data_IF_510638826845
#
_entry.id   IF_510638826845
#
_cell.length_a   1.000
_cell.length_b   1.000
_cell.length_c   1.000
_cell.angle_alpha   90.00
_cell.angle_beta   90.00
_cell.angle_gamma   90.00
#
_symmetry.space_group_name_H-M   'P 1'
#
loop_
_entity.id
_entity.type
_entity.pdbx_description
1 polymer ?
#
# COMPACT_ATOMS: atom_id res chain seq x y z
N UNK A 1 36.31 -3.38 23.72
CA UNK A 1 36.08 -4.56 23.13
C UNK A 1 34.66 -4.52 23.03
N UNK A 2 33.62 -3.36 22.90
CA UNK A 2 32.68 -3.00 22.70
C UNK A 2 31.84 -2.26 21.43
N UNK A 3 33.42 -2.04 20.53
CA UNK A 3 32.95 -1.39 19.24
C UNK A 3 32.66 -2.62 18.38
N UNK A 4 32.97 -3.73 18.36
CA UNK A 4 33.11 -4.96 17.14
C UNK A 4 31.71 -5.80 16.90
N UNK A 5 31.46 -5.56 18.05
CA UNK A 5 30.25 -6.62 17.68
C UNK A 5 28.71 -5.93 17.17
N UNK A 6 28.80 -4.41 17.05
CA UNK A 6 27.91 -3.81 16.62
C UNK A 6 27.96 -3.66 14.86
N UNK A 7 28.71 -4.11 14.33
CA UNK A 7 29.28 -4.12 13.38
C UNK A 7 29.14 -4.94 12.67
N UNK A 8 29.28 -6.50 13.24
CA UNK A 8 28.69 -7.78 12.55
C UNK A 8 26.98 -7.87 12.38
N UNK A 9 27.18 -7.76 13.67
CA UNK A 9 25.13 -7.35 13.37
C UNK A 9 24.59 -6.29 12.17
N UNK A 10 25.22 -5.52 12.03
CA UNK A 10 24.65 -4.79 10.50
C UNK A 10 24.93 -5.44 9.49
N UNK A 11 26.25 -6.18 9.84
CA UNK A 11 26.35 -6.79 7.73
C UNK A 11 25.68 -7.97 8.06
N UNK A 12 25.11 -8.53 9.30
CA UNK A 12 24.04 -9.49 8.46
C UNK A 12 22.80 -9.26 7.96
N UNK A 13 22.35 -8.34 8.98
CA UNK A 13 21.40 -7.90 8.37
C UNK A 13 20.94 -7.50 6.56
N UNK A 14 22.53 -7.04 6.48
CA UNK A 14 22.04 -6.68 5.09
C UNK A 14 22.08 -7.94 3.61
N UNK A 15 22.68 -8.94 4.16
CA UNK A 15 23.00 -9.72 3.47
C UNK A 15 21.25 -10.91 3.87
N UNK A 16 20.78 -10.67 4.67
CA UNK A 16 19.02 -11.51 5.06
C UNK A 16 18.30 -10.43 3.63
N UNK A 17 18.32 -9.41 3.55
CA UNK A 17 17.92 -8.22 2.28
C UNK A 17 18.52 -8.31 0.91
N UNK A 18 19.69 -9.00 0.58
CA UNK A 18 20.51 -8.47 -0.60
C UNK A 18 19.98 -9.91 -1.61
N UNK A 19 19.71 -11.31 -0.89
CA UNK A 19 19.53 -12.67 -1.48
C UNK A 19 18.35 -13.33 -1.68
N UNK A 20 16.94 -12.45 -1.02
CA UNK A 20 15.63 -13.66 -1.42
C UNK A 20 14.96 -12.75 -2.91
N UNK A 21 14.97 -14.10 -4.24
CA UNK A 21 14.64 -13.79 -5.06
C UNK A 21 13.25 -13.18 -4.97
N UNK A 22 12.76 -12.08 -5.33
CA UNK A 22 10.86 -11.33 -5.29
C UNK A 22 10.10 -12.72 -5.68
N UNK A 23 8.98 -12.98 -5.41
CA UNK A 23 8.44 -13.96 -5.74
C UNK A 23 8.12 -13.87 -6.99
N UNK A 24 7.57 -15.20 -8.02
CA UNK A 24 7.43 -14.83 -9.31
C UNK A 24 6.17 -13.82 -9.24
N UNK A 25 6.68 -12.54 -10.29
CA UNK A 25 6.41 -11.37 -10.45
C UNK A 25 5.05 -11.66 -11.17
N UNK A 26 3.99 -11.14 -11.50
CA UNK A 26 2.93 -11.07 -12.81
C UNK A 26 3.55 -11.09 -14.18
N UNK A 27 3.04 -11.82 -14.73
CA UNK A 27 3.89 -11.81 -16.24
C UNK A 27 2.81 -11.20 -16.98
N UNK A 28 3.21 -10.38 -17.88
CA UNK A 28 2.28 -9.53 -19.13
C UNK A 28 2.04 -10.41 -19.57
N UNK A 29 1.27 -10.45 -20.05
CA UNK A 29 0.04 -10.82 -21.48
C UNK A 29 -0.22 -10.02 -22.55
N UNK A 30 -0.15 -10.79 -23.74
CA UNK A 30 -0.36 -10.20 -24.89
C UNK A 30 -2.04 -9.72 -24.93
N UNK A 31 -2.23 -8.85 -25.36
CA UNK A 31 -3.42 -7.96 -25.63
C UNK A 31 -4.86 -9.05 -26.33
N UNK A 32 -5.58 -9.31 -24.51
CA UNK A 32 -6.81 -10.56 -25.64
C UNK A 32 -7.38 -9.75 -26.77
N UNK A 33 -7.41 -10.62 -28.08
CA UNK A 33 -8.29 -10.75 -29.05
C UNK A 33 -9.56 -11.32 -28.46
N UNK A 34 -10.57 -10.51 -28.16
CA UNK A 34 -11.68 -10.42 -28.09
C UNK A 34 -12.75 -10.57 -29.44
N UNK A 35 -13.34 -11.61 -29.89
CA UNK A 35 -14.45 -11.54 -30.93
C UNK A 35 -14.72 -10.83 -30.63
N UNK A 36 -15.43 -9.26 -31.92
CA UNK A 36 -16.02 -8.39 -32.03
C UNK A 36 -15.33 -7.19 -31.76
N UNK A 37 -13.47 -7.12 -31.31
CA UNK A 37 -13.27 -5.82 -30.85
C UNK A 37 -12.92 -4.75 -32.55
N UNK A 38 -13.24 -3.91 -32.27
CA UNK A 38 -13.26 -2.74 -33.09
C UNK A 38 -11.39 -2.34 -32.89
N UNK A 39 -11.06 -1.75 -34.04
CA UNK A 39 -9.00 -1.44 -34.28
C UNK A 39 -8.77 -0.54 -32.89
N UNK A 40 -9.58 0.83 -32.57
CA UNK A 40 -10.02 1.06 -31.26
C UNK A 40 -9.33 0.33 -29.64
N UNK A 41 -10.05 -0.50 -29.76
CA UNK A 41 -9.82 -1.74 -28.50
C UNK A 41 -8.03 -2.15 -28.31
N UNK A 42 -7.29 -1.67 -29.40
CA UNK A 42 -5.85 -2.28 -29.66
C UNK A 42 -5.35 -1.09 -28.32
N UNK A 43 -5.75 0.07 -27.74
CA UNK A 43 -5.04 1.22 -27.25
C UNK A 43 -5.13 0.35 -25.39
N UNK A 44 -6.06 -0.49 -25.16
CA UNK A 44 -6.24 -1.14 -24.18
C UNK A 44 -4.81 -1.84 -23.66
N UNK A 45 -4.57 -1.80 -22.44
CA UNK A 45 -3.21 -2.56 -21.89
C UNK A 45 -3.39 -3.71 -22.02
N UNK A 46 -1.95 -3.92 -21.59
CA UNK A 46 -1.49 -5.68 -21.47
C UNK A 46 -2.49 -6.34 -19.88
N UNK A 47 -3.24 -7.35 -19.84
CA UNK A 47 -3.54 -8.22 -18.41
C UNK A 47 -2.62 -8.25 -18.06
N UNK A 48 -2.20 -8.33 -16.53
CA UNK A 48 -0.92 -8.75 -16.05
C UNK A 48 -1.28 -10.38 -15.04
N UNK A 49 -0.51 -10.98 -15.37
CA UNK A 49 -0.73 -12.43 -14.43
C UNK A 49 0.19 -12.14 -13.21
N UNK A 50 -0.70 -12.73 -12.19
CA UNK A 50 -0.17 -12.81 -11.07
C UNK A 50 -0.39 -13.64 -10.17
N UNK A 51 0.22 -14.44 -9.16
CA UNK A 51 -0.28 -15.52 -8.32
C UNK A 51 -0.83 -15.22 -7.00
N UNK A 52 -1.89 -15.65 -6.26
CA UNK A 52 -2.15 -15.58 -5.08
C UNK A 52 -1.35 -15.66 -4.10
N UNK A 53 -1.23 -14.60 -3.43
CA UNK A 53 -0.13 -14.35 -2.30
C UNK A 53 -0.51 -14.75 -0.63
N UNK A 54 -1.96 -15.21 -0.90
CA UNK A 54 -2.55 -15.29 0.60
C UNK A 54 -2.39 -16.68 1.02
N UNK A 55 -1.69 -16.92 2.05
CA UNK A 55 -1.62 -18.60 2.14
C UNK A 55 -2.97 -18.97 2.42
N UNK A 56 -3.27 -19.80 2.77
CA UNK A 56 -3.99 -20.71 2.96
C UNK A 56 -4.34 -21.49 4.28
N UNK A 57 -3.47 -21.15 4.89
CA UNK A 57 -3.43 -21.17 6.31
C UNK A 57 -4.13 -19.87 7.01
N UNK A 58 -4.57 -18.91 6.04
CA UNK A 58 -5.01 -17.93 7.08
C UNK A 58 -6.40 -18.29 6.82
N UNK A 59 -7.34 -18.33 7.09
CA UNK A 59 -8.66 -18.54 7.71
C UNK A 59 -9.76 -17.38 7.55
N UNK A 60 -11.01 -17.47 6.66
CA UNK A 60 -11.76 -16.88 6.77
C UNK A 60 -11.66 -15.67 6.41
N UNK A 61 -11.06 -15.38 5.45
CA UNK A 61 -10.03 -14.35 4.67
C UNK A 61 -11.67 -13.65 3.50
N UNK A 62 -11.72 -12.57 2.99
CA UNK A 62 -12.36 -11.99 2.25
C UNK A 62 -11.61 -12.32 0.88
N UNK A 63 -12.67 -12.15 -0.19
CA UNK A 63 -11.70 -11.51 -1.43
C UNK A 63 -10.39 -10.75 -1.49
N UNK A 64 -9.42 -10.53 -1.80
CA UNK A 64 -8.15 -9.54 -1.98
C UNK A 64 -8.47 -8.36 -3.10
N UNK A 65 -9.40 -7.74 -3.14
CA UNK A 65 -9.63 -6.40 -4.02
C UNK A 65 -9.75 -5.32 -3.80
N UNK A 66 -9.73 -4.01 -4.23
CA UNK A 66 -10.10 -2.94 -3.87
C UNK A 66 -11.46 -2.28 -4.05
N UNK A 67 -12.39 -1.89 -3.79
CA UNK A 67 -13.47 -1.53 -3.32
C UNK A 67 -13.49 -0.08 -4.26
N UNK A 68 -14.24 0.25 -4.90
CA UNK A 68 -14.27 1.53 -6.05
C UNK A 68 -15.22 1.49 -6.31
N UNK A 69 -16.84 1.21 -5.73
CA UNK A 69 -18.02 1.74 -6.44
C UNK A 69 -18.09 2.66 -7.27
N UNK A 70 -17.08 3.67 -7.77
CA UNK A 70 -17.21 4.97 -8.41
C UNK A 70 -16.59 5.18 -9.22
N UNK A 71 -15.91 4.14 -9.79
CA UNK A 71 -14.31 4.27 -10.18
C UNK A 71 -13.62 5.27 -9.98
N UNK A 72 -13.28 5.66 -9.27
CA UNK A 72 -12.55 6.65 -9.00
C UNK A 72 -10.63 6.43 -9.40
N UNK A 73 -10.40 5.42 -9.63
CA UNK A 73 -8.85 4.77 -9.58
C UNK A 73 -8.93 4.69 -11.27
N UNK A 74 -9.85 4.81 -12.20
CA UNK A 74 -9.80 4.95 -13.29
C UNK A 74 -8.56 6.03 -13.75
N UNK A 75 -8.93 6.94 -13.90
CA UNK A 75 -7.22 8.10 -14.58
C UNK A 75 -6.56 7.49 -14.14
N UNK A 76 -5.97 7.28 -12.73
CA UNK A 76 -4.95 6.46 -12.30
C UNK A 76 -4.84 5.63 -13.73
N UNK A 77 -5.20 4.55 -13.18
CA UNK A 77 -5.38 3.46 -14.80
C UNK A 77 -5.26 3.49 -15.92
N UNK A 78 -5.83 4.71 -16.26
CA UNK A 78 -5.51 4.99 -17.58
C UNK A 78 -4.35 5.22 -18.16
N UNK A 79 -3.51 6.37 -17.17
CA UNK A 79 -1.76 6.69 -17.15
C UNK A 79 -1.12 5.81 -16.85
N UNK A 80 -1.36 4.78 -15.80
CA UNK A 80 -0.59 3.32 -15.99
C UNK A 80 -0.77 2.86 -17.82
N UNK A 81 -1.89 2.55 -18.07
CA UNK A 81 -2.14 2.17 -19.41
C UNK A 81 -1.36 2.63 -20.45
N UNK A 82 -1.69 4.11 -20.51
CA UNK A 82 -0.94 4.98 -21.61
C UNK A 82 0.65 5.05 -21.79
N UNK A 83 1.19 4.80 -20.15
CA UNK A 83 2.54 5.01 -20.13
C UNK A 83 3.17 6.37 -20.75
N UNK A 84 2.43 7.35 -21.11
CA UNK A 84 3.28 8.42 -21.60
C UNK A 84 3.89 9.13 -20.85
N UNK A 85 4.84 9.24 -19.71
CA UNK A 85 5.73 9.75 -19.18
C UNK A 85 5.62 8.76 -17.52
N UNK A 86 6.52 9.57 -16.35
CA UNK A 86 6.28 8.92 -15.19
C UNK A 86 4.87 8.93 -14.64
N UNK A 87 4.37 7.76 -14.21
CA UNK A 87 2.87 7.41 -13.29
C UNK A 87 3.40 7.88 -12.22
N UNK A 88 2.88 8.80 -10.70
CA UNK A 88 3.56 8.90 -9.52
C UNK A 88 2.64 8.55 -8.84
N UNK A 89 2.86 7.12 -7.81
CA UNK A 89 2.44 6.66 -7.05
C UNK A 89 3.45 7.82 -5.54
N UNK A 90 2.69 7.91 -4.44
CA UNK A 90 2.91 8.50 -3.01
C UNK A 90 2.01 7.94 -1.90
N UNK A 91 2.73 7.02 -1.37
CA UNK A 91 2.59 6.31 -0.41
C UNK A 91 3.10 6.62 1.00
N UNK A 92 1.80 7.02 1.44
CA UNK A 92 1.71 8.15 2.81
C UNK A 92 1.43 6.72 4.20
N UNK A 93 2.38 7.03 4.80
CA UNK A 93 1.34 6.16 6.38
C UNK A 93 2.51 6.09 7.40
N UNK A 94 1.90 5.13 8.84
CA UNK A 94 2.76 5.13 9.44
C UNK A 94 4.34 4.14 9.90
N UNK A 95 4.70 3.71 10.95
CA UNK A 95 5.24 2.99 11.20
C UNK A 95 5.84 1.53 10.19
N UNK A 96 4.47 1.06 9.76
CA UNK A 96 4.26 -0.14 8.69
C UNK A 96 4.85 0.58 6.90
N UNK A 97 4.53 1.65 6.86
CA UNK A 97 5.45 2.30 5.21
C UNK A 97 6.71 2.70 5.65
N UNK A 98 6.96 3.26 6.79
CA UNK A 98 8.35 3.67 7.58
C UNK A 98 9.21 2.85 7.32
N UNK A 99 8.58 1.34 7.83
CA UNK A 99 10.04 0.11 8.25
C UNK A 99 10.14 -0.38 6.54
N UNK A 100 9.84 0.20 5.62
CA UNK A 100 10.01 0.39 4.26
C UNK A 100 9.68 -1.33 3.05
N UNK A 101 9.06 -2.20 3.79
CA UNK A 101 9.43 -4.12 3.57
C UNK A 101 7.99 -3.65 2.29
N UNK A 102 7.09 -3.11 3.27
CA UNK A 102 5.43 -3.43 2.80
C UNK A 102 5.71 -2.60 1.20
N UNK A 103 5.74 -1.51 1.65
CA UNK A 103 5.99 -0.36 0.30
C UNK A 103 6.27 -1.07 -1.11
N UNK A 104 7.97 -0.90 -0.30
CA UNK A 104 9.01 -1.38 -1.84
C UNK A 104 8.71 -2.87 -1.87
N UNK A 105 8.06 -4.02 -1.23
CA UNK A 105 7.48 -4.84 -2.44
C UNK A 105 6.58 -4.83 -3.35
N UNK A 106 5.50 -3.99 -3.11
CA UNK A 106 4.80 -3.02 -3.82
C UNK A 106 4.79 -2.31 -5.32
N UNK A 107 6.22 -1.45 -4.61
CA UNK A 107 6.92 -0.38 -5.70
C UNK A 107 7.17 -1.54 -6.59
N UNK A 108 7.98 -2.70 -6.01
CA UNK A 108 9.20 -3.32 -7.19
C UNK A 108 8.40 -4.33 -7.86
N UNK A 109 7.17 -4.86 -7.51
CA UNK A 109 6.07 -5.72 -8.49
C UNK A 109 5.60 -4.81 -9.59
N UNK A 110 5.16 -3.52 -9.00
CA UNK A 110 4.52 -2.45 -9.93
C UNK A 110 5.41 -1.86 -10.97
N UNK A 111 6.92 -1.39 -10.52
CA UNK A 111 8.01 -1.31 -11.63
C UNK A 111 8.40 -2.80 -12.38
N UNK A 112 8.24 -3.94 -11.95
CA UNK A 112 8.24 -4.99 -12.61
C UNK A 112 6.90 -5.23 -14.05
N UNK A 113 5.89 -4.36 -13.23
CA UNK A 113 4.98 -4.32 -14.45
C UNK A 113 4.71 -3.64 -15.21
N UNK A 114 5.12 -2.34 -15.44
CA UNK A 114 4.75 -1.09 -15.12
C UNK A 114 6.34 -0.28 -16.01
N UNK A 115 7.02 -0.70 -15.98
CA UNK A 115 8.73 0.07 -15.96
C UNK A 115 8.88 0.19 -14.85
N UNK A 116 10.36 0.64 -14.76
CA UNK A 116 11.03 0.76 -13.72
C UNK A 116 12.04 1.94 -14.37
N UNK A 117 12.20 2.59 -15.81
CA UNK A 117 12.95 3.44 -16.32
C UNK A 117 12.53 4.78 -15.70
N UNK A 118 11.87 5.19 -15.50
CA UNK A 118 11.40 6.28 -14.68
C UNK A 118 12.12 6.71 -13.47
N UNK A 119 12.98 5.92 -12.39
CA UNK A 119 13.74 5.95 -11.16
C UNK A 119 15.26 5.98 -11.85
N UNK A 120 16.25 6.43 -11.35
CA UNK A 120 17.26 5.94 -10.94
C UNK A 120 17.71 4.72 -10.18
N UNK A 121 18.29 3.61 -10.22
CA UNK A 121 18.08 2.01 -9.60
C UNK A 121 19.23 2.48 -8.07
N UNK A 122 19.82 3.32 -8.20
CA UNK A 122 20.98 3.96 -6.55
C UNK A 122 19.61 4.92 -6.01
N UNK A 123 18.90 5.14 -6.34
CA UNK A 123 18.77 6.45 -5.58
C UNK A 123 17.49 6.47 -4.51
N UNK A 124 17.45 5.19 -4.67
CA UNK A 124 16.43 4.21 -2.97
C UNK A 124 17.26 3.75 -2.38
N UNK A 125 17.97 3.76 -1.47
CA UNK A 125 17.96 3.28 -0.53
C UNK A 125 17.29 2.80 0.29
N UNK A 126 17.33 1.36 0.37
CA UNK A 126 16.36 0.84 1.85
C UNK A 126 16.19 1.46 2.83
N UNK A 127 17.60 2.24 3.40
CA UNK A 127 17.45 3.01 5.09
C UNK A 127 16.66 4.30 4.99
N UNK A 128 16.82 5.05 3.40
CA UNK A 128 16.34 5.95 3.80
C UNK A 128 14.73 6.32 3.31
N UNK A 129 14.25 5.24 2.96
CA UNK A 129 12.73 5.09 2.53
C UNK A 129 12.51 6.03 1.75
N UNK A 130 12.54 6.61 0.63
CA UNK A 130 12.45 6.94 -0.06
C UNK A 130 11.88 7.69 -0.69
N UNK A 131 12.00 8.55 -1.18
CA UNK A 131 12.11 9.58 -2.49
C UNK A 131 12.58 9.01 -3.89
N UNK A 132 12.59 8.54 -4.62
CA UNK A 132 12.44 8.37 -6.03
C UNK A 132 13.06 9.45 -6.37
N UNK A 133 13.98 9.19 -7.21
CA UNK A 133 15.19 10.18 -7.81
C UNK A 133 14.38 9.43 -9.43
N UNK A 134 13.62 10.66 -10.24
CA UNK A 134 13.04 10.91 -11.34
C UNK A 134 14.24 10.65 -12.81
N UNK A 135 13.94 9.71 -13.24
CA UNK A 135 14.79 9.89 -14.61
C UNK A 135 14.05 11.14 -15.66
N UNK A 136 12.82 10.72 -15.69
CA UNK A 136 12.04 11.70 -16.69
C UNK A 136 11.50 10.52 -17.41
N UNK A 137 12.00 9.68 -17.55
CA UNK A 137 11.39 8.75 -18.39
C UNK A 137 10.16 7.97 -18.09
N UNK A 138 9.38 7.65 -19.67
CA UNK A 138 8.13 6.57 -19.32
C UNK A 138 8.22 5.48 -18.31
N UNK A 139 7.60 5.30 -17.05
CA UNK A 139 7.23 3.86 -16.49
C UNK A 139 7.00 4.90 -14.88
N UNK A 140 7.47 3.68 -13.83
CA UNK A 140 6.36 3.86 -12.69
C UNK A 140 7.82 4.29 -11.41
N UNK A 141 7.22 5.72 -10.80
CA UNK A 141 7.46 6.41 -10.20
C UNK A 141 7.05 5.85 -8.75
N UNK A 142 7.56 5.27 -7.62
CA UNK A 142 6.70 5.30 -6.13
C UNK A 142 8.11 5.50 -5.13
N UNK A 143 6.90 7.14 -4.39
CA UNK A 143 7.62 7.63 -3.60
C UNK A 143 7.33 6.90 -1.81
N UNK A 144 7.89 6.82 -0.85
CA UNK A 144 7.63 6.04 -0.08
C UNK A 144 7.95 7.08 1.64
N UNK A 145 6.49 8.03 2.07
CA UNK A 145 6.65 8.76 2.82
C UNK A 145 6.51 7.99 3.90
N UNK A 146 6.92 7.42 4.61
CA UNK A 146 6.80 7.15 6.36
C UNK A 146 7.22 7.17 7.69
N UNK A 147 6.46 7.87 8.65
CA UNK A 147 6.86 8.22 10.06
C UNK A 147 6.08 7.69 10.96
N UNK A 148 7.49 7.20 11.84
CA UNK A 148 6.91 6.27 13.32
C UNK A 148 5.89 7.05 13.71
N UNK A 149 4.60 5.86 13.99
CA UNK A 149 3.93 6.47 15.35
C UNK A 149 2.57 7.69 14.72
N UNK A 150 3.01 8.04 13.15
CA UNK A 150 2.12 8.69 12.73
C UNK A 150 0.80 8.17 12.58
N UNK A 151 -0.01 9.32 12.46
CA UNK A 151 -1.57 9.41 12.18
C UNK A 151 -2.35 10.30 11.14
N UNK A 152 -3.27 10.12 10.82
CA UNK A 152 -3.69 11.35 9.77
C UNK A 152 -3.26 12.41 9.92
N UNK A 153 -3.12 12.97 11.41
CA UNK A 153 -3.15 14.67 11.49
C UNK A 153 -1.60 14.65 11.67
N UNK A 154 -0.58 13.93 11.54
CA UNK A 154 1.00 13.77 11.27
C UNK A 154 0.96 14.92 10.24
N UNK A 155 0.52 14.19 8.69
CA UNK A 155 0.53 14.87 7.35
C UNK A 155 -0.39 15.97 7.30
N UNK A 156 -1.26 16.60 8.11
CA UNK A 156 -1.86 18.16 7.93
C UNK A 156 -1.46 18.85 7.68
N UNK A 157 0.12 19.23 7.93
CA UNK A 157 0.75 20.61 8.04
C UNK A 157 1.12 20.71 7.11
N UNK A 158 1.52 22.77 6.85
CA UNK A 158 1.29 22.73 5.41
C UNK A 158 2.64 22.19 4.70
N UNK A 159 3.70 21.85 5.44
CA UNK A 159 5.21 21.45 5.07
C UNK A 159 4.60 20.38 3.96
N UNK A 160 4.24 19.42 4.83
CA UNK A 160 3.86 17.93 4.64
C UNK A 160 3.40 18.11 3.17
N UNK A 161 2.23 19.06 3.08
CA UNK A 161 1.00 18.64 2.22
C UNK A 161 1.98 19.61 1.13
N UNK A 162 2.70 20.62 1.04
CA UNK A 162 3.57 21.03 0.27
C UNK A 162 5.39 19.91 -0.22
N UNK A 163 5.33 19.48 0.55
CA UNK A 163 6.49 17.91 0.15
C UNK A 163 5.64 17.32 -0.86
N UNK A 164 4.15 16.59 -0.31
CA UNK A 164 3.96 15.53 -0.76
C UNK A 164 2.86 16.19 -2.82
N UNK A 165 2.92 17.55 -2.96
CA UNK A 165 2.05 17.98 -3.83
C UNK A 165 3.36 18.65 -4.62
N UNK A 166 4.41 18.60 -3.97
CA UNK A 166 5.71 18.80 -5.02
C UNK A 166 6.20 17.86 -5.46
N UNK A 167 6.07 16.16 -5.20
CA UNK A 167 6.11 15.16 -6.49
C UNK A 167 5.23 15.22 -7.28
N UNK A 168 4.05 15.85 -7.70
CA UNK A 168 2.79 15.62 -8.49
C UNK A 168 2.41 13.97 -8.41
N UNK A 169 2.04 13.55 -7.02
CA UNK A 169 1.18 12.11 -7.65
C UNK A 169 -0.25 12.17 -8.30
N UNK A 170 0.00 10.84 -8.84
CA UNK A 170 -1.85 10.42 -9.88
C UNK A 170 -2.13 10.11 -8.96
N UNK A 171 -1.63 8.89 -7.80
CA UNK A 171 -2.34 8.32 -6.96
C UNK A 171 -1.49 8.72 -5.26
N UNK A 172 -2.61 8.65 -4.64
CA UNK A 172 -1.59 9.13 -2.75
C UNK A 172 -2.55 7.59 -2.75
N UNK A 173 -1.77 6.90 -1.93
CA UNK A 173 -1.70 5.70 -0.84
C UNK A 173 -1.85 5.71 0.48
N UNK A 174 -3.02 6.06 1.31
CA UNK A 174 -3.12 6.22 2.82
C UNK A 174 -2.76 4.90 3.15
N UNK A 175 -2.39 4.56 4.19
CA UNK A 175 -2.23 3.45 5.22
C UNK A 175 -1.57 3.98 6.62
N UNK A 176 -3.12 4.48 7.14
CA UNK A 176 -2.94 4.94 8.37
C UNK A 176 -3.71 4.07 9.53
N UNK A 177 -4.65 4.10 10.55
CA UNK A 177 -5.22 4.28 11.64
C UNK A 177 -4.75 2.69 12.92
N UNK A 178 -2.98 1.85 12.80
CA UNK A 178 -2.66 1.32 13.69
C UNK A 178 -2.69 2.24 14.98
N UNK A 179 -1.91 3.39 14.84
CA UNK A 179 -1.44 4.31 15.92
C UNK A 179 -2.89 4.77 16.70
N UNK A 180 -4.34 5.22 15.66
CA UNK A 180 -5.12 6.00 16.08
C UNK A 180 -5.62 4.47 17.09
N UNK A 181 -5.86 3.47 16.70
CA UNK A 181 -6.78 2.23 17.42
C UNK A 181 -6.07 2.05 18.72
N UNK A 182 -4.32 2.59 18.71
CA UNK A 182 -3.73 2.47 19.78
C UNK A 182 -4.12 3.67 20.84
N UNK A 183 -4.76 4.63 20.68
CA UNK A 183 -5.04 5.86 21.16
C UNK A 183 -5.85 5.51 22.13
N UNK A 184 -5.95 5.84 23.41
CA UNK A 184 -6.39 5.57 24.79
C UNK A 184 -7.89 6.16 24.62
N UNK A 185 -7.62 7.39 23.86
CA UNK A 185 -8.71 8.52 23.83
C UNK A 185 -9.33 8.18 22.91
N UNK A 186 -9.54 7.44 21.75
CA UNK A 186 -10.08 7.21 20.64
C UNK A 186 -11.40 7.68 20.44
N UNK A 187 -12.07 8.38 19.48
CA UNK A 187 -13.50 8.54 18.78
C UNK A 187 -13.43 8.46 17.86
N UNK A 188 -14.38 7.93 17.44
CA UNK A 188 -14.63 7.54 15.86
C UNK A 188 -14.66 8.86 15.43
N UNK A 189 -15.75 9.96 15.54
CA UNK A 189 -15.83 11.08 14.69
C UNK A 189 -15.10 11.74 14.54
N UNK A 190 -13.77 11.62 15.93
CA UNK A 190 -12.83 13.03 15.65
C UNK A 190 -12.03 11.73 14.49
N UNK A 191 -11.89 10.74 14.58
CA UNK A 191 -11.08 10.17 13.75
C UNK A 191 -11.67 10.45 11.76
N UNK A 192 -12.92 10.27 11.80
CA UNK A 192 -13.17 10.74 10.54
C UNK A 192 -13.08 11.85 10.41
N UNK A 193 -13.06 13.15 10.89
CA UNK A 193 -12.69 14.46 10.97
C UNK A 193 -11.39 14.73 10.79
N UNK A 194 -10.57 13.49 11.01
CA UNK A 194 -8.78 13.79 10.87
C UNK A 194 -8.74 13.18 9.42
N UNK A 195 -9.13 12.31 9.10
CA UNK A 195 -9.05 11.66 7.87
C UNK A 195 -9.82 12.53 6.67
N UNK A 196 -10.98 13.31 6.67
CA UNK A 196 -11.44 14.48 6.23
C UNK A 196 -10.54 15.75 5.84
N UNK A 197 -10.40 16.26 7.05
CA UNK A 197 -9.19 17.37 6.75
C UNK A 197 -7.92 16.91 5.98
N UNK A 198 -7.50 15.77 6.08
CA UNK A 198 -5.73 15.39 5.71
C UNK A 198 -6.57 15.54 4.08
N UNK A 199 -7.32 14.38 3.67
CA UNK A 199 -7.84 14.16 2.52
C UNK A 199 -8.59 15.97 1.85
N UNK A 200 -8.91 16.65 2.80
CA UNK A 200 -9.49 17.99 1.94
C UNK A 200 -8.01 19.06 1.78
N UNK A 201 -6.94 18.89 2.72
CA UNK A 201 -5.61 19.30 2.42
C UNK A 201 -4.52 19.10 1.51
N UNK A 202 -5.31 17.48 1.23
CA UNK A 202 -3.99 16.94 0.00
C UNK A 202 -5.11 17.32 -1.79
N UNK A 203 -6.35 16.96 -1.61
CA UNK A 203 -7.15 17.66 -2.67
C UNK A 203 -7.19 18.89 -3.12
N UNK A 204 -7.18 19.58 -2.35
CA UNK A 204 -6.62 21.17 -2.76
C UNK A 204 -4.90 21.62 -3.01
N UNK A 205 -4.20 20.68 -3.07
CA UNK A 205 -2.92 20.81 -2.80
C UNK A 205 -2.88 20.05 -4.44
N UNK A 206 -3.39 18.73 -5.11
CA UNK A 206 -3.35 17.77 -5.47
C UNK A 206 -4.57 17.43 -6.22
N UNK A 207 -5.29 18.40 -7.34
CA UNK A 207 -6.58 17.74 -7.48
C UNK A 207 -6.96 17.29 -8.77
N UNK A 208 -5.99 16.73 -9.67
CA UNK A 208 -5.84 15.33 -10.16
C UNK A 208 -5.42 14.51 -9.52
N UNK A 209 -5.39 14.02 -8.19
CA UNK A 209 -4.96 13.08 -7.69
C UNK A 209 -5.82 12.03 -7.32
N UNK A 210 -5.91 10.67 -7.48
CA UNK A 210 -6.23 9.58 -7.49
C UNK A 210 -6.40 9.12 -6.06
N UNK A 211 -7.19 9.07 -5.13
CA UNK A 211 -6.76 8.49 -3.60
C UNK A 211 -7.25 7.35 -3.40
N UNK A 212 -6.58 6.25 -2.90
CA UNK A 212 -6.48 4.63 -1.83
C UNK A 212 -6.27 4.94 -0.81
N UNK A 213 -7.46 4.22 -0.01
CA UNK A 213 -7.25 4.45 1.55
C UNK A 213 -7.17 3.10 1.65
N UNK A 214 -6.06 2.40 2.49
CA UNK A 214 -6.11 1.44 3.45
C UNK A 214 -6.70 0.70 4.66
N UNK A 215 -6.99 -0.14 5.36
CA UNK A 215 -7.50 -0.23 6.96
C UNK A 215 -6.03 -1.20 7.10
N UNK A 216 -5.64 -0.73 8.33
CA UNK A 216 -4.45 -1.20 9.43
C UNK A 216 -4.65 -2.97 9.32
N UNK A 217 -3.74 -2.99 9.59
CA UNK A 217 -3.23 -5.16 9.36
C UNK A 217 -4.17 -6.08 10.83
N UNK A 218 -4.22 -4.81 11.89
CA UNK A 218 -4.62 -5.69 12.85
C UNK A 218 -3.27 -5.83 14.02
N UNK A 219 -3.66 -5.37 15.32
CA UNK A 219 -2.73 -5.43 15.94
C UNK A 219 -2.94 -5.87 17.21
N UNK A 220 -1.85 -6.40 18.31
CA UNK A 220 -2.25 -6.60 19.84
C UNK A 220 -2.49 -5.26 20.44
N UNK A 221 -3.30 -5.27 21.67
CA UNK A 221 -3.36 -4.52 22.97
C UNK A 221 -2.92 -4.77 24.38
N UNK A 222 -2.03 -3.96 25.03
CA UNK A 222 -2.01 -4.52 26.51
C UNK A 222 -0.69 -5.16 26.71
N UNK A 223 -0.28 -5.63 27.90
CA UNK A 223 1.34 -5.77 28.25
C UNK A 223 1.09 -7.59 27.74
N UNK A 224 2.44 -7.76 27.08
CA UNK A 224 3.26 -8.96 26.27
C UNK A 224 1.90 -10.16 27.17
N UNK A 225 1.82 -10.41 28.76
CA UNK A 225 1.33 -11.56 29.33
C UNK A 225 0.05 -11.40 29.59
N UNK A 226 -0.80 -10.28 29.13
CA UNK A 226 -2.17 -9.81 29.39
C UNK A 226 -2.79 -9.34 27.91
N UNK A 227 -1.70 -9.37 27.04
CA UNK A 227 -2.02 -8.81 25.35
C UNK A 227 -3.72 -9.77 24.83
N UNK A 228 -4.42 -8.81 24.39
CA UNK A 228 -5.59 -8.76 23.85
C UNK A 228 -5.76 -8.35 22.08
N UNK A 229 -6.15 -9.04 21.06
CA UNK A 229 -6.51 -8.19 20.37
C UNK A 229 -7.26 -6.77 20.28
N UNK A 230 -6.79 -6.01 19.44
CA UNK A 230 -7.02 -4.37 19.76
C UNK A 230 -8.58 -4.67 19.16
N UNK A 231 -9.36 -4.17 19.49
CA UNK A 231 -10.85 -3.99 19.89
C UNK A 231 -11.24 -2.92 18.94
N UNK A 232 -10.36 -1.77 19.00
CA UNK A 232 -10.79 -0.36 17.93
C UNK A 232 -10.21 -0.66 16.57
N UNK A 233 -9.17 -1.76 16.64
CA UNK A 233 -9.01 -2.07 15.24
C UNK A 233 -10.25 -1.92 13.96
N UNK A 234 -11.03 -2.75 14.49
CA UNK A 234 -12.54 -3.11 14.29
C UNK A 234 -13.27 -1.55 13.73
N UNK A 235 -13.25 -0.84 14.45
CA UNK A 235 -13.99 0.42 14.32
C UNK A 235 -13.16 1.18 13.89
N UNK A 236 -12.12 1.11 13.61
CA UNK A 236 -11.53 1.90 12.65
C UNK A 236 -10.86 1.73 11.67
N UNK A 237 -11.15 0.37 10.99
CA UNK A 237 -11.39 -0.30 10.21
C UNK A 237 -12.37 0.38 9.30
N UNK A 238 -13.70 -0.01 9.61
CA UNK A 238 -15.05 0.44 9.68
C UNK A 238 -15.26 1.92 9.64
N UNK A 239 -14.52 2.72 10.22
CA UNK A 239 -14.72 4.27 9.67
C UNK A 239 -13.85 4.72 8.31
N UNK A 240 -12.50 3.74 8.22
CA UNK A 240 -11.99 4.14 6.75
C UNK A 240 -12.65 3.72 5.97
N UNK A 241 -13.30 2.63 5.62
CA UNK A 241 -14.15 2.17 4.64
C UNK A 241 -15.87 3.22 4.23
N UNK A 242 -16.00 3.31 5.73
CA UNK A 242 -17.35 3.98 5.13
C UNK A 242 -17.00 5.84 4.99
N UNK A 243 -15.97 6.38 5.25
CA UNK A 243 -15.39 7.30 4.85
C UNK A 243 -15.23 7.15 3.41
N UNK A 244 -14.63 6.44 3.06
CA UNK A 244 -13.92 5.80 1.16
C UNK A 244 -15.32 6.05 0.63
N UNK A 245 -16.34 4.80 0.75
CA UNK A 245 -17.70 5.20 0.37
C UNK A 245 -18.33 6.16 0.26
N UNK A 246 -18.79 7.08 1.38
CA UNK A 246 -19.65 8.35 1.24
C UNK A 246 -18.95 9.41 0.70
N UNK A 247 -17.57 9.16 -0.13
CA UNK A 247 -16.97 10.17 -0.34
C UNK A 247 -16.17 9.81 -1.75
N UNK A 248 -16.38 8.58 -2.04
CA UNK A 248 -16.66 8.12 -3.71
C UNK A 248 -15.43 8.15 -4.09
N UNK A 249 -14.20 7.01 -3.02
CA UNK A 249 -13.10 6.98 -3.35
C UNK A 249 -12.65 5.58 -3.25
N UNK A 250 -11.39 4.93 -3.74
CA UNK A 250 -11.03 3.69 -3.36
C UNK A 250 -10.30 3.20 -2.05
N UNK A 251 -10.75 1.78 -1.55
CA UNK A 251 -10.25 1.22 -0.34
C UNK A 251 -9.92 0.14 -0.75
N UNK A 252 -8.78 -0.22 0.41
CA UNK A 252 -8.33 -1.43 -0.01
C UNK A 252 -8.34 -2.29 1.51
N UNK A 253 -9.42 -2.86 2.28
CA UNK A 253 -9.33 -3.12 3.69
C UNK A 253 -8.60 -4.83 3.94
N UNK A 254 -7.62 -4.23 3.72
CA UNK A 254 -6.33 -5.35 4.34
C UNK A 254 -6.58 -5.95 5.49
N UNK A 255 -7.39 -5.13 6.63
CA UNK A 255 -7.88 -6.04 7.48
C UNK A 255 -8.53 -7.32 7.71
N UNK A 256 -9.98 -6.96 6.77
CA UNK A 256 -10.74 -8.04 6.17
C UNK A 256 -10.32 -9.40 5.62
N UNK A 257 -9.26 -8.65 4.64
CA UNK A 257 -8.69 -9.46 3.47
C UNK A 257 -8.03 -10.75 4.68
N UNK A 258 -7.20 -10.29 5.78
CA UNK A 258 -6.21 -11.17 6.04
C UNK A 258 -6.91 -12.10 7.57
N UNK A 259 -8.43 -11.90 7.25
CA UNK A 259 -9.39 -12.45 8.92
C UNK A 259 -9.87 -11.70 9.71
N UNK A 260 -10.03 -10.59 9.21
CA UNK A 260 -10.60 -9.62 10.52
C UNK A 260 -10.66 -9.29 11.50
N UNK A 261 -11.41 -9.08 12.13
CA UNK A 261 -12.08 -9.27 13.93
C UNK A 261 -11.35 -10.23 14.86
N UNK A 262 -11.76 -11.57 13.88
CA UNK A 262 -11.56 -12.58 14.38
C UNK A 262 -10.38 -13.36 14.08
N UNK A 263 -9.99 -13.33 13.15
CA UNK A 263 -8.72 -14.13 12.48
C UNK A 263 -7.67 -13.50 11.91
N UNK A 264 -7.67 -11.79 12.05
CA UNK A 264 -6.65 -11.31 11.31
C UNK A 264 -5.44 -11.43 12.01
N UNK A 265 -5.83 -11.04 13.64
CA UNK A 265 -4.33 -11.31 14.80
C UNK A 265 -3.51 -12.46 14.99
N UNK A 266 -5.13 -13.32 14.34
CA UNK A 266 -4.44 -15.22 15.02
C UNK A 266 -3.53 -15.34 13.69
N UNK A 267 -3.92 -15.21 12.38
CA UNK A 267 -3.42 -15.27 11.20
C UNK A 267 -1.73 -14.78 11.44
N UNK A 268 -1.90 -13.83 11.19
CA UNK A 268 -0.74 -13.67 11.61
C UNK A 268 0.52 -13.80 12.82
N UNK A 269 -0.08 -14.30 13.78
CA UNK A 269 0.55 -14.89 14.59
C UNK A 269 0.89 -16.84 14.49
N UNK A 270 -0.31 -17.15 14.20
CA UNK A 270 0.32 -18.70 13.55
C UNK A 270 1.25 -18.80 12.78
N UNK A 271 1.35 -17.90 11.36
CA UNK A 271 2.23 -18.10 10.62
C UNK A 271 3.79 -17.32 11.01
N UNK A 272 3.89 -16.73 11.87
CA UNK A 272 5.23 -16.33 12.48
C UNK A 272 4.98 -15.19 11.94
N UNK A 273 4.56 -14.30 11.13
CA UNK A 273 4.52 -13.10 10.92
C UNK A 273 3.95 -12.11 11.70
N UNK A 274 4.15 -11.73 12.63
CA UNK A 274 3.78 -10.89 13.43
C UNK A 274 5.54 -11.22 14.54
N UNK A 275 5.87 -9.76 14.88
CA UNK A 275 6.46 -9.72 15.92
C UNK A 275 6.43 -9.88 17.29
N UNK A 276 7.49 -10.13 18.36
CA UNK A 276 6.67 -9.61 19.42
C UNK A 276 6.21 -9.01 19.98
N UNK A 277 6.24 -7.60 19.73
CA UNK A 277 5.61 -6.53 19.74
C UNK A 277 4.15 -6.68 19.92
N UNK A 278 3.43 -7.64 18.70
CA UNK A 278 2.15 -7.58 18.36
C UNK A 278 1.64 -6.56 18.08
N UNK A 279 2.66 -5.48 17.21
CA UNK A 279 1.76 -4.46 16.11
C UNK A 279 2.44 -4.33 15.24
N UNK A 280 4.30 -4.53 14.57
CA UNK A 280 4.82 -4.83 13.72
C UNK A 280 5.23 -5.68 13.03
N UNK A 281 5.57 -6.29 11.89
CA UNK A 281 5.69 -7.71 11.46
C UNK A 281 6.75 -7.96 11.43
N UNK A 282 7.11 -8.90 10.75
CA UNK A 282 8.69 -9.93 10.45
C UNK A 282 8.98 -9.11 9.06
N UNK A 283 9.96 -9.20 8.19
CA UNK A 283 9.73 -9.05 6.91
C UNK A 283 9.05 -9.50 6.06
N UNK A 284 8.70 -11.04 6.72
CA UNK A 284 8.30 -11.83 5.32
C UNK A 284 6.39 -11.28 5.45
N UNK A 285 5.85 -11.07 6.93
CA UNK A 285 5.01 -10.77 7.25
C UNK A 285 4.15 -9.40 6.36
N UNK A 286 5.64 -8.65 6.32
CA UNK A 286 5.70 -7.26 5.30
C UNK A 286 5.50 -7.16 3.97
N UNK A 287 6.23 -8.57 3.70
CA UNK A 287 6.34 -8.60 1.65
C UNK A 287 5.34 -9.23 1.54
N UNK A 288 4.26 -10.13 2.33
CA UNK A 288 2.94 -10.73 2.13
C UNK A 288 2.17 -9.49 2.11
N UNK A 289 2.13 -8.41 3.12
CA UNK A 289 1.24 -7.38 2.91
C UNK A 289 1.47 -6.56 1.35
N UNK A 290 2.87 -5.73 1.28
CA UNK A 290 2.95 -6.05 0.09
C UNK A 290 2.51 -6.52 -1.01
N UNK A 291 2.40 -8.16 -1.26
CA UNK A 291 2.03 -8.48 -2.42
C UNK A 291 0.63 -8.76 -2.42
N UNK A 292 0.08 -8.08 -1.76
CA UNK A 292 -0.95 -8.21 -1.35
C UNK A 292 -2.01 -6.88 -1.79
N UNK A 293 -1.17 -5.87 -1.34
CA UNK A 293 -1.47 -4.38 -2.12
C UNK A 293 -1.53 -4.49 -3.47
N UNK A 294 -0.07 -4.97 -4.02
CA UNK A 294 0.24 -5.18 -5.87
C UNK A 294 -1.15 -5.75 -6.23
N UNK A 295 -1.46 -7.40 -5.67
CA UNK A 295 -2.47 -8.12 -6.02
C UNK A 295 -3.98 -7.27 -6.44
N UNK A 296 -4.21 -6.36 -5.05
CA UNK A 296 -5.59 -5.63 -5.37
C UNK A 296 -5.29 -4.87 -6.47
N UNK A 297 -4.37 -4.06 -6.08
CA UNK A 297 -4.03 -2.98 -7.34
C UNK A 297 -4.40 -3.81 -8.56
N UNK A 298 -3.78 -4.69 -9.15
CA UNK A 298 -3.52 -5.65 -10.73
C UNK A 298 -4.98 -5.63 -11.10
N UNK A 299 -5.48 -7.12 -10.33
CA UNK A 299 -6.99 -7.11 -10.23
C UNK A 299 -7.83 -6.11 -10.59
N UNK A 300 -7.75 -4.85 -10.43
CA UNK A 300 -8.61 -3.42 -10.44
C UNK A 300 -7.95 -3.35 -11.83
N UNK A 301 -7.13 -2.77 -12.02
CA UNK A 301 -6.35 -2.78 -13.66
C UNK A 301 -6.92 -3.84 -14.67
N UNK A 302 -6.27 -5.12 -14.51
CA UNK A 302 -7.18 -5.66 -15.26
C UNK A 302 -8.17 -5.74 -15.46
N UNK A 303 -9.58 -4.97 -14.53
CA UNK A 303 -10.66 -5.17 -14.42
C UNK A 303 -10.96 -3.81 -15.18
N UNK A 304 -10.07 -2.43 -15.47
CA UNK A 304 -10.50 -1.66 -16.20
C UNK A 304 -10.28 -2.08 -17.62
N UNK A 305 -9.29 -2.53 -17.58
CA UNK A 305 -8.53 -3.15 -19.23
C UNK A 305 -9.68 -3.99 -19.88
N UNK A 306 -10.32 -4.72 -19.22
CA UNK A 306 -11.32 -5.56 -19.65
C UNK A 306 -12.05 -5.19 -19.96
N UNK A 307 -12.97 -3.98 -19.05
CA UNK A 307 -13.72 -3.12 -19.11
C UNK A 307 -14.26 -2.48 -20.21
N UNK A 308 -13.05 -1.92 -20.87
CA UNK A 308 -12.42 -0.58 -21.88
C UNK A 308 -13.27 0.38 -21.24
N UNK A 309 -13.25 0.41 -19.97
CA UNK A 309 -13.70 2.15 -19.34
C UNK A 309 -12.62 3.08 -20.18
N UNK A 310 -13.36 3.79 -20.75
CA UNK A 310 -12.65 5.55 -21.16
C UNK A 310 -12.65 6.38 -20.19
#
# INVERSE_FOLDING_TARGET
MAVTVVFLLCSSLERLYAQDPLPPIARVLEPLNLPGQTKEMHSFGRLIVFHDSLPESFKHTADNVIEDSTRSMVPFFRKLNEMNGPVRVVHIGDSHVRGHVYPLVTRRCLESDFGAEAVYPDSITYRTGGLAHETGEPGLVYHIMGVNGATCVTFTTENKIKEIAALRPDLIILSFGTNEAHSRRYLAPVHEMQIDRLLSMLKKACPETVFLLTTPPGAYVGRRRSRVINPRTVTVSRIIREYARKHGMAVWDMYTVVGGKTDACKNWTRNHLLRADGIHFTPEGYRLQGNLLHQALIKAYNEYVATGLE
#
